data_IF_243095353804
#
_entry.id   IF_243095353804
#
_cell.length_a   1.000
_cell.length_b   1.000
_cell.length_c   1.000
_cell.angle_alpha   90.00
_cell.angle_beta   90.00
_cell.angle_gamma   90.00
#
_symmetry.space_group_name_H-M   'P 1'
#
loop_
_entity.id
_entity.type
_entity.pdbx_description
1 polymer ?
#
# COMPACT_ATOMS: atom_id res chain seq x y z
N UNK A 1 -30.46 24.38 6.16
CA UNK A 1 -28.76 23.99 5.01
C UNK A 1 -28.37 23.40 5.63
N UNK A 2 -27.99 22.29 6.19
CA UNK A 2 -26.16 21.82 6.70
C UNK A 2 -25.51 21.31 5.53
N UNK A 3 -24.47 21.88 5.42
CA UNK A 3 -23.27 21.57 4.31
C UNK A 3 -22.94 20.55 4.71
N UNK A 4 -22.87 19.77 3.63
CA UNK A 4 -22.03 18.35 3.41
C UNK A 4 -20.23 18.62 3.78
N UNK A 5 -19.85 18.11 4.60
CA UNK A 5 -18.21 18.49 4.48
C UNK A 5 -17.66 17.97 3.37
N UNK A 6 -16.61 18.85 2.34
CA UNK A 6 -16.44 18.69 1.18
C UNK A 6 -15.67 17.02 1.53
N UNK A 7 -15.72 16.47 0.32
CA UNK A 7 -15.59 14.77 0.10
C UNK A 7 -14.01 14.76 -0.23
N UNK A 8 -13.06 15.12 0.44
CA UNK A 8 -11.34 15.01 1.24
C UNK A 8 -11.01 13.83 0.15
N UNK A 9 -11.83 12.68 0.35
CA UNK A 9 -10.93 11.60 -0.26
C UNK A 9 -10.41 11.68 -1.75
N UNK A 10 -11.10 11.93 -2.47
CA UNK A 10 -10.73 11.97 -4.07
C UNK A 10 -9.94 12.99 -4.39
N UNK A 11 -9.53 14.18 -3.93
CA UNK A 11 -8.12 14.38 -4.37
C UNK A 11 -7.04 14.15 -4.06
N UNK A 12 -6.80 13.59 -3.03
CA UNK A 12 -5.49 12.96 -2.54
C UNK A 12 -5.51 12.12 -3.30
N UNK A 13 -6.67 11.08 -3.39
CA UNK A 13 -6.10 9.94 -4.44
C UNK A 13 -6.01 10.25 -6.29
N UNK A 14 -6.10 11.04 -6.28
CA UNK A 14 -5.60 11.79 -7.69
C UNK A 14 -4.19 12.47 -7.95
N UNK A 15 -3.44 12.66 -6.90
CA UNK A 15 -2.40 13.52 -7.08
C UNK A 15 -1.37 12.14 -6.31
N UNK A 16 -1.40 11.38 -6.18
CA UNK A 16 -0.90 10.33 -5.67
C UNK A 16 -0.86 9.32 -6.76
N UNK A 17 -1.97 9.73 -7.56
CA UNK A 17 -1.28 8.76 -8.60
C UNK A 17 -0.40 9.34 -9.87
N UNK A 18 0.07 10.70 -9.83
CA UNK A 18 0.75 10.57 -10.44
C UNK A 18 2.58 10.05 -10.49
N UNK A 19 2.92 10.01 -9.43
CA UNK A 19 3.84 9.30 -8.47
C UNK A 19 4.08 8.02 -9.38
N UNK A 20 4.98 7.90 -9.58
CA UNK A 20 5.93 6.07 -10.20
C UNK A 20 4.45 6.10 -11.74
N UNK A 21 3.99 6.87 -12.61
CA UNK A 21 3.51 6.75 -13.77
C UNK A 21 3.76 6.03 -14.74
N UNK A 22 5.10 6.19 -15.34
CA UNK A 22 5.71 5.94 -16.08
C UNK A 22 6.48 4.25 -15.92
N UNK A 23 6.77 4.60 -14.69
CA UNK A 23 7.25 2.99 -14.25
C UNK A 23 5.93 1.90 -14.27
N UNK A 24 5.05 2.41 -13.43
CA UNK A 24 3.67 1.10 -13.38
C UNK A 24 3.09 1.02 -14.30
N UNK A 25 3.14 2.07 -16.01
CA UNK A 25 2.85 1.52 -17.11
C UNK A 25 3.44 0.54 -17.78
N UNK A 26 4.98 0.54 -17.23
CA UNK A 26 5.89 -0.32 -17.80
C UNK A 26 5.56 -1.85 -17.41
N UNK A 27 5.68 -1.63 -16.09
CA UNK A 27 5.44 -2.88 -15.00
C UNK A 27 4.18 -3.85 -15.59
N UNK A 28 2.80 -2.85 -15.81
CA UNK A 28 1.26 -3.11 -16.14
C UNK A 28 1.97 -4.20 -17.62
N UNK A 29 2.57 -3.73 -18.57
CA UNK A 29 2.56 -4.05 -19.98
C UNK A 29 3.64 -5.59 -20.43
N UNK A 30 4.67 -5.66 -19.16
CA UNK A 30 5.57 -6.60 -18.80
C UNK A 30 4.53 -8.00 -18.04
N UNK A 31 3.26 -7.48 -17.20
CA UNK A 31 2.72 -8.20 -16.78
C UNK A 31 1.59 -8.76 -17.18
N UNK A 32 1.08 -7.91 -18.35
CA UNK A 32 0.25 -8.52 -19.43
C UNK A 32 0.38 -9.55 -19.95
N UNK A 33 2.18 -9.50 -20.21
CA UNK A 33 2.83 -10.52 -21.59
C UNK A 33 2.88 -11.67 -21.05
N UNK A 34 3.63 -11.53 -19.59
CA UNK A 34 3.40 -12.76 -18.35
C UNK A 34 1.87 -13.49 -18.12
N UNK A 35 0.97 -12.55 -18.28
CA UNK A 35 -0.63 -13.35 -18.10
C UNK A 35 -1.15 -14.09 -18.69
N UNK A 36 -0.87 -13.98 -20.30
CA UNK A 36 -1.25 -14.38 -21.89
C UNK A 36 -0.77 -16.01 -21.81
N UNK A 37 0.69 -16.13 -21.49
CA UNK A 37 1.08 -17.09 -21.75
C UNK A 37 0.94 -18.27 -20.31
N UNK A 38 0.00 -19.56 -20.93
CA UNK A 38 -1.03 -20.21 -19.96
C UNK A 38 0.77 -21.27 -19.46
N UNK A 39 1.61 -21.81 -19.87
CA UNK A 39 3.08 -22.46 -19.22
C UNK A 39 4.15 -21.29 -19.73
N UNK A 40 4.70 -20.67 -18.91
CA UNK A 40 5.52 -19.61 -19.05
C UNK A 40 7.76 -20.86 -18.92
N UNK A 41 8.18 -20.67 -19.94
CA UNK A 41 9.60 -21.22 -20.44
C UNK A 41 10.50 -20.54 -19.90
N UNK A 42 11.67 -20.82 -19.55
CA UNK A 42 12.83 -20.16 -18.74
C UNK A 42 13.49 -18.75 -19.50
N UNK A 43 13.63 -18.88 -21.17
CA UNK A 43 13.07 -17.52 -22.07
C UNK A 43 12.57 -16.78 -22.37
N UNK A 44 11.48 -16.62 -21.21
CA UNK A 44 10.25 -16.17 -21.10
C UNK A 44 10.58 -15.07 -19.99
N UNK A 45 10.90 -16.04 -18.73
CA UNK A 45 11.06 -15.37 -17.48
C UNK A 45 12.44 -14.81 -17.61
N UNK A 46 13.74 -14.79 -18.24
CA UNK A 46 14.86 -13.96 -18.25
C UNK A 46 14.23 -13.04 -19.07
N UNK A 47 13.66 -13.09 -20.20
CA UNK A 47 13.30 -11.88 -21.36
C UNK A 47 12.32 -10.75 -20.32
N UNK A 48 11.28 -11.27 -19.68
CA UNK A 48 10.44 -10.41 -18.34
C UNK A 48 11.58 -9.83 -17.55
N UNK A 49 12.47 -10.64 -17.19
CA UNK A 49 13.64 -9.93 -16.09
C UNK A 49 14.55 -8.74 -17.04
N UNK A 50 15.08 -9.11 -18.28
CA UNK A 50 15.77 -8.12 -18.73
C UNK A 50 14.56 -6.49 -19.14
N UNK A 51 13.46 -6.98 -19.36
CA UNK A 51 12.26 -5.80 -19.58
C UNK A 51 12.23 -5.30 -17.93
N UNK A 52 11.98 -5.52 -16.88
CA UNK A 52 12.14 -5.06 -15.76
C UNK A 52 13.63 -4.40 -15.51
N UNK A 53 14.72 -5.34 -15.36
CA UNK A 53 15.74 -4.46 -15.42
C UNK A 53 15.87 -2.97 -16.22
N UNK A 54 15.50 -3.08 -17.48
CA UNK A 54 15.65 -1.92 -18.41
C UNK A 54 14.42 -0.68 -17.10
N UNK A 55 13.58 -0.90 -17.13
CA UNK A 55 12.27 -0.56 -16.65
C UNK A 55 12.66 0.15 -15.18
N UNK A 56 13.28 -0.50 -14.20
CA UNK A 56 14.02 0.13 -12.86
C UNK A 56 15.00 1.00 -13.63
N UNK A 57 16.26 0.60 -14.58
CA UNK A 57 17.00 1.63 -15.21
C UNK A 57 16.84 2.54 -15.87
N UNK A 58 15.42 2.94 -16.13
CA UNK A 58 14.90 4.24 -16.37
C UNK A 58 14.12 5.23 -15.89
N UNK A 59 13.66 4.27 -14.56
CA UNK A 59 13.31 4.84 -13.28
C UNK A 59 14.36 5.45 -12.60
N UNK A 60 15.51 5.72 -12.71
CA UNK A 60 16.91 6.16 -12.66
C UNK A 60 17.13 5.34 -11.14
N UNK A 61 16.74 3.96 -11.02
CA UNK A 61 17.32 3.20 -9.99
C UNK A 61 19.00 2.81 -9.62
N UNK A 62 19.49 2.92 -9.32
CA UNK A 62 20.81 2.96 -8.86
C UNK A 62 21.61 1.15 -9.58
N UNK A 63 22.31 1.17 -10.69
CA UNK A 63 22.71 0.09 -11.10
C UNK A 63 23.37 -1.05 -10.14
N UNK A 64 23.59 -1.28 -9.13
CA UNK A 64 24.23 -1.75 -7.76
C UNK A 64 22.81 -2.83 -7.44
N UNK A 65 21.53 -2.06 -7.16
CA UNK A 65 20.53 -2.17 -6.57
C UNK A 65 19.68 -2.79 -7.44
N UNK A 66 19.48 -2.39 -8.76
CA UNK A 66 19.17 -2.96 -10.28
C UNK A 66 19.78 -4.64 -10.21
N UNK A 67 21.09 -4.52 -10.54
CA UNK A 67 21.63 -6.18 -10.41
C UNK A 67 21.36 -6.96 -9.60
N UNK A 68 21.60 -6.41 -8.21
CA UNK A 68 20.83 -7.66 -6.98
C UNK A 68 19.51 -7.82 -6.87
N UNK A 69 18.48 -7.02 -7.05
CA UNK A 69 17.14 -7.31 -6.74
C UNK A 69 16.89 -8.21 -8.10
N UNK A 70 17.49 -8.38 -9.93
CA UNK A 70 17.49 -9.19 -11.04
C UNK A 70 17.63 -10.30 -10.75
N UNK A 71 18.88 -9.96 -10.12
CA UNK A 71 19.60 -11.78 -9.48
C UNK A 71 18.68 -12.52 -8.74
N UNK A 72 18.14 -11.41 -7.39
CA UNK A 72 17.27 -12.39 -6.63
C UNK A 72 16.45 -12.89 -7.02
N UNK A 73 15.63 -11.73 -7.61
CA UNK A 73 14.03 -12.16 -7.87
C UNK A 73 13.91 -13.47 -9.38
N UNK A 74 15.26 -13.42 -10.14
CA UNK A 74 15.28 -14.32 -11.03
C UNK A 74 15.83 -15.71 -10.44
N UNK A 75 16.48 -15.82 -9.60
CA UNK A 75 16.47 -17.08 -9.13
C UNK A 75 15.26 -17.76 -8.15
N UNK A 76 14.68 -17.25 -7.69
CA UNK A 76 13.09 -16.98 -7.06
C UNK A 76 12.19 -17.60 -8.28
N UNK A 77 11.86 -16.63 -9.46
CA UNK A 77 11.28 -17.05 -10.43
C UNK A 77 11.40 -18.13 -11.02
N UNK A 78 12.73 -18.87 -10.99
CA UNK A 78 13.14 -19.78 -12.05
C UNK A 78 13.15 -21.73 -10.54
N UNK A 79 12.46 -20.88 -9.60
CA UNK A 79 11.69 -22.35 -9.23
C UNK A 79 11.51 -23.51 -9.77
N UNK A 80 11.43 -24.21 -9.07
CA UNK A 80 10.33 -26.02 -9.95
C UNK A 80 8.71 -25.42 -9.29
N UNK A 81 8.65 -24.76 -8.27
CA UNK A 81 7.10 -24.28 -7.49
C UNK A 81 6.58 -23.45 -8.53
N UNK A 82 7.29 -23.06 -8.89
CA UNK A 82 6.75 -21.78 -10.36
C UNK A 82 6.01 -22.28 -11.54
N UNK A 83 7.46 -22.99 -11.86
CA UNK A 83 7.60 -23.70 -13.13
C UNK A 83 6.37 -24.77 -13.24
N UNK A 84 5.77 -25.44 -12.22
CA UNK A 84 4.65 -26.21 -12.17
C UNK A 84 3.68 -25.83 -11.29
N UNK A 85 3.47 -24.72 -11.33
CA UNK A 85 2.46 -23.83 -11.04
C UNK A 85 1.20 -24.49 -12.41
N UNK A 86 0.31 -23.96 -12.01
CA UNK A 86 -1.06 -23.98 -13.01
C UNK A 86 -1.20 -22.53 -13.11
N UNK A 87 -0.64 -21.38 -12.67
CA UNK A 87 -0.72 -19.79 -12.88
C UNK A 87 0.78 -19.40 -12.65
N UNK A 88 1.67 -19.70 -13.63
CA UNK A 88 3.00 -19.21 -13.69
C UNK A 88 3.24 -17.77 -13.50
N UNK A 89 2.93 -17.40 -14.65
CA UNK A 89 2.66 -15.31 -14.52
C UNK A 89 1.85 -14.97 -13.34
N UNK A 90 0.91 -15.21 -12.67
CA UNK A 90 0.84 -15.00 -11.40
C UNK A 90 1.90 -14.86 -10.39
N UNK A 91 1.83 -16.22 -10.12
CA UNK A 91 3.36 -16.34 -9.48
C UNK A 91 4.55 -15.75 -9.43
N UNK A 92 5.38 -15.18 -10.69
CA UNK A 92 6.48 -14.55 -10.95
C UNK A 92 5.68 -12.85 -10.48
N UNK A 93 4.52 -12.67 -10.79
CA UNK A 93 4.22 -11.58 -9.93
C UNK A 93 4.08 -10.74 -9.06
N UNK A 94 4.10 -12.03 -8.06
CA UNK A 94 3.58 -12.27 -6.51
C UNK A 94 5.28 -12.23 -6.28
N UNK A 95 5.80 -12.92 -6.57
CA UNK A 95 7.53 -13.07 -6.51
C UNK A 95 8.28 -11.30 -6.55
N UNK A 96 8.25 -10.81 -7.74
CA UNK A 96 8.60 -9.76 -7.82
C UNK A 96 7.81 -8.70 -7.17
N UNK A 97 6.65 -8.80 -6.30
CA UNK A 97 5.71 -7.61 -5.53
C UNK A 97 6.91 -7.91 -4.48
N UNK A 98 7.14 -9.16 -3.78
CA UNK A 98 7.44 -9.30 -2.50
C UNK A 98 8.74 -9.23 -2.52
N UNK A 99 9.81 -9.32 -3.77
CA UNK A 99 10.97 -8.27 -3.76
C UNK A 99 11.12 -7.24 -3.69
N UNK A 100 10.45 -6.42 -4.60
CA UNK A 100 9.95 -4.88 -4.34
C UNK A 100 9.83 -4.65 -3.17
N UNK A 101 8.49 -5.17 -2.32
CA UNK A 101 8.35 -4.94 -1.07
C UNK A 101 9.91 -5.10 0.02
N UNK A 102 10.64 -6.25 -0.16
CA UNK A 102 11.58 -5.71 0.44
C UNK A 102 12.82 -5.46 0.52
N UNK A 103 12.67 -4.34 -0.83
CA UNK A 103 13.73 -3.14 -1.69
C UNK A 103 13.41 -2.35 -0.93
N UNK A 104 12.30 -2.06 -0.97
CA UNK A 104 11.61 -0.88 -0.04
C UNK A 104 11.88 -0.56 1.68
N UNK A 105 12.08 -1.94 2.07
CA UNK A 105 12.08 -1.62 3.28
C UNK A 105 11.18 -2.58 4.22
N UNK A 106 10.56 -3.71 3.55
CA UNK A 106 9.81 -4.62 4.27
C UNK A 106 8.66 -4.22 4.77
N UNK A 107 8.58 -3.90 5.82
CA UNK A 107 7.67 -3.28 6.67
C UNK A 107 7.56 -1.89 6.87
N UNK A 108 6.56 -1.16 7.50
CA UNK A 108 6.66 0.54 8.03
C UNK A 108 7.60 0.38 9.33
N UNK A 109 8.52 1.37 9.48
CA UNK A 109 9.55 1.56 10.36
C UNK A 109 8.70 2.44 11.46
N UNK A 110 8.32 2.75 12.43
CA UNK A 110 7.71 3.24 13.54
C UNK A 110 9.41 4.52 14.12
N UNK A 111 8.51 5.52 14.28
CA UNK A 111 9.41 6.29 15.03
C UNK A 111 9.95 5.57 16.62
N UNK A 112 11.29 5.99 17.00
CA UNK A 112 11.91 5.65 17.88
C UNK A 112 11.93 6.40 19.15
N UNK A 113 11.47 6.43 20.04
CA UNK A 113 10.61 7.06 21.65
C UNK A 113 11.93 6.60 22.78
N UNK A 114 12.21 7.98 22.86
CA UNK A 114 13.19 7.84 24.41
C UNK A 114 12.20 7.11 25.56
N UNK A 115 13.09 6.35 25.79
CA UNK A 115 12.64 5.95 27.05
C UNK A 115 12.37 6.63 28.36
N UNK A 116 12.71 7.76 28.33
CA UNK A 116 12.27 8.86 29.68
C UNK A 116 11.79 10.18 28.14
N UNK A 117 10.98 11.01 28.19
CA UNK A 117 10.69 12.34 27.56
C UNK A 117 11.71 13.58 28.12
N UNK A 118 11.90 14.53 26.70
CA UNK A 118 11.25 14.10 25.83
C UNK A 118 12.23 13.08 24.96
N UNK A 119 11.10 12.61 24.04
CA UNK A 119 12.04 12.25 22.94
C UNK A 119 12.59 13.07 22.05
N UNK A 120 13.91 13.42 21.49
CA UNK A 120 14.16 14.02 20.40
C UNK A 120 14.55 13.92 19.30
N UNK A 121 14.11 14.03 18.42
CA UNK A 121 14.46 14.31 16.32
C UNK A 121 15.21 15.37 16.50
N UNK A 122 15.96 14.77 15.31
CA UNK A 122 17.09 16.36 14.41
C UNK A 122 16.86 16.04 13.29
N UNK A 123 16.47 16.48 12.62
CA UNK A 123 16.51 16.83 11.32
C UNK A 123 17.34 17.19 10.71
N UNK A 124 17.87 16.52 9.17
CA UNK A 124 19.08 16.55 8.32
C UNK A 124 18.65 16.47 7.41
N UNK A 125 19.94 17.31 6.70
CA UNK A 125 18.93 17.55 4.69
C UNK A 125 19.69 19.07 4.14
N UNK A 126 19.65 18.96 3.06
CA UNK A 126 20.12 19.96 2.62
C UNK A 126 19.14 20.96 2.25
N UNK A 127 19.95 22.15 1.64
CA UNK A 127 18.58 23.87 1.60
C UNK A 127 17.55 23.12 0.46
N UNK A 128 16.24 23.67 1.06
CA UNK A 128 15.52 22.96 -0.05
C UNK A 128 14.82 22.32 -0.31
N UNK A 129 15.14 21.22 0.81
CA UNK A 129 14.61 19.76 0.79
C UNK A 129 13.58 19.32 1.38
N UNK A 130 13.11 20.60 2.17
CA UNK A 130 11.94 20.60 2.95
C UNK A 130 11.50 20.21 4.17
N UNK A 131 12.69 20.58 5.03
CA UNK A 131 13.12 20.08 6.79
C UNK A 131 12.37 21.14 7.37
N UNK A 132 12.43 22.08 7.50
CA UNK A 132 11.42 23.11 8.03
C UNK A 132 9.51 22.62 7.76
N UNK A 133 9.44 22.61 6.83
CA UNK A 133 8.18 22.09 6.27
C UNK A 133 7.67 21.05 7.04
N UNK A 134 8.89 19.43 7.05
CA UNK A 134 8.74 18.58 7.50
C UNK A 134 8.57 18.23 9.00
N UNK A 135 9.36 19.56 9.63
CA UNK A 135 9.14 19.86 11.22
C UNK A 135 7.95 19.77 11.42
N UNK A 136 6.67 20.85 10.77
CA UNK A 136 5.68 21.41 11.11
C UNK A 136 4.90 20.25 10.61
N UNK A 137 4.62 19.49 9.79
CA UNK A 137 3.81 17.95 9.38
C UNK A 137 4.06 16.99 10.20
N UNK A 138 5.38 16.85 11.16
CA UNK A 138 5.49 15.70 12.14
C UNK A 138 5.20 15.92 13.32
N UNK A 139 5.50 17.70 13.53
CA UNK A 139 4.55 18.38 15.03
C UNK A 139 3.26 17.83 14.89
N UNK A 140 2.65 18.03 13.78
CA UNK A 140 0.86 18.10 13.72
C UNK A 140 0.33 16.58 13.92
N UNK A 141 1.28 15.70 13.29
CA UNK A 141 1.26 14.35 13.45
C UNK A 141 1.04 14.02 14.75
N UNK A 142 2.37 14.23 15.27
CA UNK A 142 2.94 13.75 16.91
C UNK A 142 1.58 14.24 17.62
N UNK A 143 1.11 15.46 17.54
CA UNK A 143 0.30 16.54 18.38
C UNK A 143 -1.26 16.08 18.46
N UNK A 144 -1.51 15.23 16.86
CA UNK A 144 -2.33 14.05 16.92
C UNK A 144 -2.23 12.82 17.64
N UNK A 145 -1.54 12.67 17.42
CA UNK A 145 -1.57 11.33 18.65
C UNK A 145 -1.33 11.59 19.86
N UNK A 146 -1.58 12.75 20.35
CA UNK A 146 -1.46 13.30 21.95
C UNK A 146 -0.38 13.71 22.50
N UNK A 147 0.61 13.76 21.43
CA UNK A 147 2.28 14.12 22.37
C UNK A 147 2.02 15.99 22.49
N UNK A 148 2.98 16.02 23.40
CA UNK A 148 3.26 17.79 23.67
C UNK A 148 4.24 17.61 22.58
N UNK A 149 4.52 18.74 21.40
CA UNK A 149 5.69 18.71 20.76
C UNK A 149 6.15 20.39 20.90
N UNK A 150 7.57 20.41 20.89
CA UNK A 150 8.08 21.46 20.67
C UNK A 150 8.95 21.62 19.68
N UNK A 151 9.17 22.70 18.76
CA UNK A 151 9.48 22.45 17.59
C UNK A 151 11.12 23.86 18.09
N UNK A 152 12.28 23.45 17.43
CA UNK A 152 13.43 24.72 18.07
C UNK A 152 14.20 24.88 16.78
N UNK A 153 14.37 25.99 16.80
CA UNK A 153 14.81 27.28 15.60
C UNK A 153 16.58 26.39 15.80
N UNK A 154 17.10 25.96 15.15
CA UNK A 154 18.76 25.77 14.76
C UNK A 154 19.45 26.53 13.42
N UNK A 155 18.24 26.76 12.48
CA UNK A 155 19.05 27.39 11.40
C UNK A 155 19.42 28.41 11.42
N UNK A 156 20.50 29.16 12.18
CA UNK A 156 21.16 30.21 12.64
C UNK A 156 21.69 31.21 11.60
N UNK A 157 21.94 30.67 10.64
CA UNK A 157 22.52 31.17 9.76
C UNK A 157 21.03 31.73 8.54
N UNK A 158 20.30 31.70 8.91
CA UNK A 158 19.13 32.08 7.77
C UNK A 158 17.93 32.90 8.94
N UNK A 159 17.81 33.88 9.08
CA UNK A 159 16.69 34.56 10.48
C UNK A 159 15.13 34.18 9.26
N UNK A 160 15.54 34.09 8.32
CA UNK A 160 13.86 33.97 7.51
C UNK A 160 13.35 32.22 7.64
N UNK A 161 14.57 31.60 8.03
CA UNK A 161 14.23 30.39 8.51
C UNK A 161 13.39 30.13 9.87
N UNK A 162 13.95 30.91 10.36
CA UNK A 162 13.31 30.93 12.36
C UNK A 162 11.90 31.55 11.97
N UNK A 163 11.87 32.87 11.27
CA UNK A 163 10.19 32.64 11.16
C UNK A 163 9.54 32.48 10.36
N UNK A 164 10.67 31.43 9.63
CA UNK A 164 9.70 30.06 9.02
C UNK A 164 8.86 29.31 9.42
N UNK A 165 9.86 28.97 10.52
CA UNK A 165 9.56 27.70 11.90
C UNK A 165 8.69 27.83 12.47
N UNK A 166 8.41 29.44 12.98
CA UNK A 166 7.61 29.91 13.83
C UNK A 166 6.30 29.57 13.34
N UNK A 167 6.01 30.26 12.22
CA UNK A 167 4.20 30.31 11.45
C UNK A 167 4.26 28.40 11.67
N UNK A 168 4.94 27.88 11.28
CA UNK A 168 4.62 26.65 11.00
C UNK A 168 4.20 26.11 12.02
N UNK A 169 5.20 26.11 13.41
CA UNK A 169 4.87 25.53 14.40
C UNK A 169 3.53 26.22 15.00
N UNK A 170 2.70 27.46 14.83
CA UNK A 170 1.74 28.18 15.17
C UNK A 170 0.56 27.45 14.18
N UNK A 171 0.83 27.19 12.95
CA UNK A 171 -0.21 26.79 12.05
C UNK A 171 -0.60 25.37 12.65
N UNK A 172 0.71 24.47 12.28
CA UNK A 172 0.83 23.12 13.59
C UNK A 172 -0.06 22.75 14.66
N UNK A 173 -0.15 24.12 15.21
CA UNK A 173 -0.45 24.11 16.91
C UNK A 173 0.40 23.89 17.94
N UNK A 174 1.71 23.74 17.89
CA UNK A 174 3.18 23.28 18.93
C UNK A 174 3.79 24.31 19.16
N UNK A 175 4.15 23.96 20.35
CA UNK A 175 5.17 24.69 20.88
C UNK A 175 6.74 25.06 19.99
N UNK A 176 6.88 26.48 20.28
CA UNK A 176 8.22 26.88 19.58
C UNK A 176 9.18 27.38 20.62
N UNK A 177 10.04 26.89 20.00
CA UNK A 177 11.51 27.62 20.54
C UNK A 177 12.46 28.34 19.80
N UNK A 178 12.98 29.58 19.94
CA UNK A 178 14.23 30.43 19.90
C UNK A 178 14.76 30.70 20.70
N UNK A 179 16.50 30.77 20.51
CA UNK A 179 17.59 31.01 21.14
C UNK A 179 18.86 31.92 20.62
N UNK A 180 18.09 33.08 19.67
CA UNK A 180 18.74 33.98 18.80
C UNK A 180 19.72 33.16 17.33
N UNK A 181 20.72 33.40 17.47
CA UNK A 181 21.38 33.35 15.80
C UNK A 181 23.56 33.05 16.49
N UNK A 182 23.86 32.45 17.68
CA UNK A 182 24.94 32.52 17.67
C UNK A 182 25.85 31.35 17.52
N UNK A 183 24.97 30.22 17.88
CA UNK A 183 25.26 28.81 18.75
C UNK A 183 24.60 27.83 18.59
N UNK A 184 24.23 27.28 17.82
CA UNK A 184 23.03 26.37 16.97
C UNK A 184 23.07 25.15 18.66
N UNK A 185 24.40 24.31 18.80
CA UNK A 185 24.41 23.48 19.58
C UNK A 185 23.52 23.71 21.06
N UNK A 186 23.76 25.65 21.76
CA UNK A 186 23.41 25.92 22.92
C UNK A 186 22.11 26.16 22.50
N UNK A 187 21.31 26.36 21.81
CA UNK A 187 19.67 26.66 21.54
C UNK A 187 19.24 25.53 21.77
N UNK A 188 20.48 24.05 20.89
CA UNK A 188 18.89 23.11 21.14
C UNK A 188 18.91 22.56 22.25
N UNK A 189 20.50 23.05 22.94
CA UNK A 189 20.40 22.74 24.70
C UNK A 189 19.21 23.32 25.60
N UNK A 190 19.47 24.68 25.40
CA UNK A 190 18.32 25.79 26.16
C UNK A 190 17.04 25.05 25.52
N UNK A 191 16.65 24.66 24.23
CA UNK A 191 15.48 23.93 23.49
C UNK A 191 15.05 23.07 24.24
N UNK A 192 16.29 22.12 24.56
CA UNK A 192 15.93 20.83 25.39
C UNK A 192 15.36 21.42 26.76
N UNK A 193 16.02 21.69 27.36
CA UNK A 193 15.92 22.60 29.19
C UNK A 193 14.27 22.71 29.02
N UNK A 194 14.08 23.94 28.24
CA UNK A 194 12.65 24.39 27.78
C UNK A 194 11.50 23.42 27.43
N UNK A 195 11.93 22.23 27.06
CA UNK A 195 10.73 21.37 26.85
C UNK A 195 10.45 20.27 28.47
N UNK A 196 11.65 20.17 29.16
CA UNK A 196 12.10 19.54 30.14
C UNK A 196 11.21 20.64 31.16
N UNK A 197 11.16 21.60 31.62
CA UNK A 197 10.54 23.01 32.40
C UNK A 197 9.06 22.97 32.26
N UNK A 198 8.61 22.70 30.87
CA UNK A 198 7.22 22.68 30.44
C UNK A 198 6.89 21.63 30.10
N UNK A 199 7.54 20.25 30.66
CA UNK A 199 6.63 18.85 30.27
C UNK A 199 6.33 18.25 28.96
N UNK A 200 6.93 18.64 27.90
CA UNK A 200 6.75 18.82 26.41
C UNK A 200 7.52 16.89 26.13
N UNK A 201 6.67 16.20 25.47
CA UNK A 201 6.88 14.74 25.58
C UNK A 201 7.91 14.96 24.10
N UNK A 202 8.30 15.95 23.32
CA UNK A 202 8.77 15.41 22.11
C UNK A 202 9.49 16.80 21.66
N UNK A 203 11.07 16.47 21.59
CA UNK A 203 11.69 17.67 21.09
C UNK A 203 11.93 17.70 19.51
N UNK A 204 11.49 18.43 18.03
CA UNK A 204 12.15 18.59 17.28
C UNK A 204 13.09 19.41 16.49
N UNK A 205 14.21 19.29 15.99
CA UNK A 205 15.19 19.92 16.04
C UNK A 205 15.41 20.14 14.56
N UNK A 206 15.10 21.79 14.35
CA UNK A 206 15.33 21.98 12.45
C UNK A 206 16.46 22.64 12.35
N UNK A 207 17.66 21.90 11.83
CA UNK A 207 19.00 21.93 11.62
C UNK A 207 18.70 22.69 10.12
N UNK A 208 20.34 23.91 10.22
CA UNK A 208 20.32 24.25 9.25
C UNK A 208 20.63 23.68 7.88
N UNK A 209 20.57 24.01 6.70
CA UNK A 209 20.91 23.23 5.52
C UNK A 209 21.88 24.31 4.43
N UNK A 210 22.67 23.80 4.07
CA UNK A 210 22.97 24.31 2.86
C UNK A 210 23.38 23.72 1.68
N UNK A 211 23.63 24.34 0.57
CA UNK A 211 22.98 24.00 -1.09
C UNK A 211 23.89 22.64 -1.53
N UNK A 212 25.39 22.52 -0.44
CA UNK A 212 26.23 21.44 -0.41
C UNK A 212 26.29 20.73 0.49
N UNK A 213 27.06 19.44 0.51
CA UNK A 213 27.57 18.82 1.72
C UNK A 213 29.45 19.91 2.17
N UNK A 214 29.20 20.13 3.52
CA UNK A 214 30.73 20.14 3.37
C UNK A 214 31.01 20.09 4.96
N UNK A 215 32.07 20.48 5.57
CA UNK A 215 32.49 19.94 6.69
C UNK A 215 32.01 20.43 7.66
N UNK A 216 31.93 21.75 7.35
CA UNK A 216 31.16 22.88 8.65
C UNK A 216 29.38 22.55 8.66
N UNK A 217 28.95 22.12 7.86
CA UNK A 217 27.66 21.38 8.01
C UNK A 217 27.98 20.42 8.80
N UNK A 218 28.65 19.32 8.54
CA UNK A 218 28.83 17.65 8.66
C UNK A 218 29.56 18.19 10.42
N UNK A 219 30.09 19.14 10.83
CA UNK A 219 30.92 18.67 12.26
C UNK A 219 29.83 19.66 13.10
N UNK A 220 28.86 20.69 12.69
CA UNK A 220 27.77 20.81 13.35
C UNK A 220 26.98 20.51 13.78
N UNK A 221 26.35 19.17 12.52
CA UNK A 221 25.48 18.65 13.02
C UNK A 221 26.01 16.94 13.75
N UNK A 222 27.46 16.78 13.77
CA UNK A 222 28.15 15.82 14.65
C UNK A 222 27.66 16.25 16.39
N UNK A 223 28.27 17.80 16.09
CA UNK A 223 28.55 18.17 17.53
C UNK A 223 26.79 18.25 18.21
N UNK A 224 25.56 18.66 17.27
CA UNK A 224 24.20 18.12 17.70
C UNK A 224 23.92 17.38 18.32
N UNK A 225 24.18 15.76 17.39
CA UNK A 225 24.58 14.66 18.03
C UNK A 225 24.34 14.16 19.08
N UNK A 226 26.17 14.84 19.39
CA UNK A 226 27.17 14.40 20.55
C UNK A 226 26.10 14.99 21.79
N UNK A 227 25.83 16.37 21.63
CA UNK A 227 25.04 17.39 22.29
C UNK A 227 23.96 16.64 23.16
N UNK A 228 22.79 16.23 22.52
CA UNK A 228 21.43 16.39 22.72
C UNK A 228 21.03 14.40 22.80
N UNK A 229 22.29 13.58 22.05
CA UNK A 229 22.10 12.15 22.15
C UNK A 229 20.41 11.85 21.28
N UNK A 230 20.12 12.35 20.24
CA UNK A 230 18.51 11.51 20.10
C UNK A 230 18.16 10.43 19.91
N UNK A 231 17.06 10.61 19.90
CA UNK A 231 16.50 9.18 19.38
C UNK A 231 16.26 8.97 18.24
N UNK A 232 16.05 9.95 17.33
CA UNK A 232 15.93 10.12 15.98
C UNK A 232 16.58 10.93 14.88
N UNK A 233 17.46 10.45 14.62
CA UNK A 233 18.22 11.24 13.02
C UNK A 233 17.66 11.04 12.00
N UNK A 234 16.45 12.63 11.33
CA UNK A 234 16.27 12.09 10.33
C UNK A 234 16.82 12.96 9.15
N UNK A 235 16.50 12.14 8.24
CA UNK A 235 17.32 13.14 7.10
C UNK A 235 15.88 12.96 6.22
N UNK A 236 16.04 14.72 5.37
CA UNK A 236 15.09 14.78 4.77
C UNK A 236 15.33 15.16 3.15
N UNK A 237 15.06 14.08 2.17
CA UNK A 237 15.77 14.04 0.95
C UNK A 237 14.06 14.29 -0.15
N UNK A 238 14.57 15.40 -0.78
CA UNK A 238 13.79 15.29 -2.10
C UNK A 238 13.76 14.80 -3.30
N UNK A 239 13.14 13.65 -3.35
CA UNK A 239 12.86 12.91 -4.13
C UNK A 239 13.05 12.93 -5.48
N UNK A 240 12.57 14.08 -5.97
CA UNK A 240 12.67 14.47 -7.72
C UNK A 240 14.22 14.22 -7.77
N UNK A 241 15.12 14.58 -6.95
CA UNK A 241 16.60 14.82 -7.40
C UNK A 241 17.21 13.29 -7.86
N UNK A 242 16.82 12.63 -7.94
CA UNK A 242 17.24 11.20 -8.44
C UNK A 242 18.34 10.64 -7.64
N UNK A 243 19.46 10.27 -8.31
CA UNK A 243 20.71 9.79 -8.06
C UNK A 243 21.11 10.72 -7.25
N UNK A 244 21.39 11.70 -7.65
CA UNK A 244 22.07 12.92 -6.14
C UNK A 244 21.43 12.83 -4.90
N UNK A 245 19.71 12.36 -4.59
CA UNK A 245 19.21 11.92 -3.41
C UNK A 245 20.16 10.51 -2.67
N UNK A 246 20.28 9.84 -3.54
CA UNK A 246 20.92 8.34 -3.02
C UNK A 246 22.69 9.02 -2.42
N UNK A 247 23.15 9.69 -3.41
CA UNK A 247 24.46 10.31 -2.82
C UNK A 247 24.81 10.91 -1.49
N UNK A 248 23.11 12.16 -1.32
CA UNK A 248 23.53 13.04 -0.43
C UNK A 248 22.92 11.75 1.17
N UNK A 249 21.90 10.97 0.96
CA UNK A 249 21.73 10.00 1.76
C UNK A 249 22.82 9.18 2.68
N UNK A 250 23.78 8.47 1.43
CA UNK A 250 24.90 8.09 1.62
C UNK A 250 25.77 8.55 2.70
N UNK A 251 26.35 9.71 2.26
CA UNK A 251 27.28 10.86 3.21
C UNK A 251 27.00 11.41 4.01
N UNK A 252 25.55 11.74 4.22
CA UNK A 252 24.43 12.10 5.84
C UNK A 252 24.51 10.31 6.79
N UNK A 253 24.46 9.41 6.35
CA UNK A 253 24.68 8.23 7.00
C UNK A 253 25.96 8.04 7.46
N UNK A 254 27.10 7.89 6.31
CA UNK A 254 27.94 7.58 6.48
C UNK A 254 28.68 8.60 8.31
N UNK A 255 28.43 9.73 8.24
CA UNK A 255 28.59 10.81 8.82
C UNK A 255 27.94 11.17 10.19
N UNK A 256 26.49 10.67 10.32
CA UNK A 256 25.74 10.50 11.56
C UNK A 256 25.42 9.69 11.76
N UNK A 257 25.20 8.29 11.33
CA UNK A 257 24.47 6.70 11.38
C UNK A 257 23.33 7.26 11.58
N UNK A 258 22.37 7.22 10.42
CA UNK A 258 21.06 7.89 10.72
C UNK A 258 19.78 6.92 10.80
N UNK A 259 18.91 7.23 11.77
CA UNK A 259 17.67 5.92 11.62
C UNK A 259 17.13 5.94 10.84
N UNK A 260 16.48 7.03 9.81
CA UNK A 260 15.46 6.98 8.88
C UNK A 260 15.15 7.92 8.11
N UNK A 261 15.11 8.27 6.83
CA UNK A 261 15.11 9.10 5.52
C UNK A 261 13.59 9.27 5.72
N UNK A 262 13.27 10.84 5.46
CA UNK A 262 12.14 11.12 5.12
C UNK A 262 12.13 11.90 3.38
N UNK A 263 11.33 10.89 2.69
CA UNK A 263 11.30 11.62 1.47
C UNK A 263 10.10 12.97 0.83
N UNK A 264 10.48 13.54 0.57
CA UNK A 264 9.84 15.10 0.04
C UNK A 264 9.10 14.82 -1.41
N UNK A 265 8.31 15.80 -1.58
CA UNK A 265 7.75 15.98 -3.16
C UNK A 265 7.51 14.71 -3.97
N UNK A 266 7.11 13.94 -3.34
CA UNK A 266 7.06 12.15 -3.95
C UNK A 266 5.80 12.53 -4.77
N UNK A 267 5.04 13.17 -4.72
CA UNK A 267 3.93 13.59 -5.61
C UNK A 267 4.38 13.89 -7.05
N UNK A 268 5.25 14.47 -7.10
CA UNK A 268 6.36 14.83 -7.97
C UNK A 268 6.92 13.82 -8.70
N UNK A 269 7.69 12.91 -8.01
CA UNK A 269 8.54 11.75 -8.37
C UNK A 269 7.63 10.84 -9.74
N UNK A 270 7.60 10.88 -10.58
CA UNK A 270 7.21 10.08 -11.60
C UNK A 270 7.99 8.80 -11.67
N UNK A 271 9.69 8.33 -11.58
CA UNK A 271 10.21 8.00 -11.45
C UNK A 271 10.36 6.89 -10.22
N UNK A 272 10.31 7.53 -9.02
CA UNK A 272 10.21 6.36 -8.21
C UNK A 272 11.47 5.64 -7.73
N UNK A 273 12.94 5.66 -8.52
CA UNK A 273 14.25 5.37 -8.51
C UNK A 273 14.35 5.84 -7.11
N UNK A 274 14.56 7.07 -6.32
CA UNK A 274 15.39 7.51 -5.34
C UNK A 274 14.77 6.69 -3.84
N UNK A 275 13.40 6.43 -3.80
CA UNK A 275 13.09 5.82 -2.65
C UNK A 275 13.58 4.62 -3.00
N UNK A 276 13.86 3.75 -3.98
CA UNK A 276 14.64 1.92 -3.58
C UNK A 276 15.88 2.36 -3.78
N UNK A 277 16.75 3.09 -4.50
CA UNK A 277 17.68 3.22 -4.08
C UNK A 277 18.43 3.48 -2.79
N UNK A 278 17.77 4.76 -2.06
CA UNK A 278 18.14 5.66 -1.04
C UNK A 278 18.28 3.80 0.41
N UNK A 279 17.19 3.38 0.49
CA UNK A 279 16.84 2.13 1.17
C UNK A 279 17.98 1.37 0.98
N UNK A 280 18.51 0.97 0.20
CA UNK A 280 19.02 -0.07 -0.21
C UNK A 280 20.64 0.28 -0.30
N UNK A 281 21.21 1.09 -0.30
CA UNK A 281 22.46 1.77 -0.02
C UNK A 281 22.53 2.39 0.92
N UNK A 282 21.40 2.76 1.64
CA UNK A 282 21.98 3.63 3.18
C UNK A 282 21.83 2.27 4.12
N UNK A 283 20.98 1.45 3.76
CA UNK A 283 20.48 0.51 4.83
C UNK A 283 19.32 1.29 5.79
N UNK A 284 18.93 2.04 5.26
CA UNK A 284 18.14 3.27 6.62
C UNK A 284 16.64 2.80 6.41
N UNK A 285 15.97 2.80 6.86
CA UNK A 285 14.57 2.78 6.26
C UNK A 285 13.89 4.21 6.32
N UNK A 286 12.81 3.97 5.08
CA UNK A 286 11.96 5.75 4.85
C UNK A 286 10.79 5.23 5.85
N UNK A 287 10.80 6.34 6.46
CA UNK A 287 9.79 6.27 7.65
C UNK A 287 8.59 7.17 7.42
N UNK A 288 8.42 8.59 6.47
CA UNK A 288 7.52 8.87 5.79
C UNK A 288 7.79 9.60 4.28
N UNK A 289 6.73 9.90 3.99
CA UNK A 289 7.01 10.56 2.69
C UNK A 289 5.85 11.65 2.63
N UNK A 290 6.18 13.18 2.29
CA UNK A 290 5.41 13.87 1.92
C UNK A 290 4.34 14.00 0.24
N UNK A 291 3.43 13.86 0.82
CA UNK A 291 2.72 14.02 -0.75
C UNK A 291 2.25 15.23 -1.08
N UNK A 292 2.02 16.67 -0.57
CA UNK A 292 1.65 17.67 -0.88
C UNK A 292 2.38 18.72 -0.15
N UNK A 293 2.09 19.87 -0.29
CA UNK A 293 2.51 21.31 0.53
C UNK A 293 1.65 21.50 1.99
N UNK A 294 0.88 20.96 1.71
CA UNK A 294 -0.40 21.10 3.26
C UNK A 294 0.40 20.16 4.60
N UNK A 295 0.40 21.00 5.71
CA UNK A 295 1.04 20.43 6.88
C UNK A 295 0.47 18.66 7.14
N UNK A 296 -0.57 18.51 6.91
CA UNK A 296 -1.85 17.04 6.76
C UNK A 296 -0.95 16.43 5.73
N UNK A 297 -0.17 16.89 4.97
CA UNK A 297 -0.21 16.39 3.51
C UNK A 297 1.31 14.98 3.69
N UNK A 298 1.38 14.08 4.87
CA UNK A 298 2.40 13.68 5.52
C UNK A 298 1.87 11.87 5.69
N UNK A 299 2.29 11.23 4.99
CA UNK A 299 1.96 9.78 5.31
C UNK A 299 2.87 9.04 5.71
N UNK A 300 2.70 8.08 6.39
CA UNK A 300 3.81 6.51 7.04
C UNK A 300 4.45 6.14 5.93
N UNK A 301 5.58 5.87 5.78
CA UNK A 301 5.64 5.17 4.35
C UNK A 301 5.74 3.56 4.47
N UNK A 302 4.96 2.96 3.83
CA UNK A 302 4.29 2.05 3.64
C UNK A 302 4.67 0.55 2.77
N UNK A 303 6.01 0.33 2.55
CA UNK A 303 6.81 -0.47 1.29
C UNK A 303 6.01 -1.34 0.72
N UNK A 304 5.42 -1.85 0.83
CA UNK A 304 3.77 -2.90 0.66
C UNK A 304 2.77 -2.21 -0.48
N UNK A 305 2.67 -0.57 0.17
CA UNK A 305 1.54 0.05 -0.75
C UNK A 305 2.52 0.53 -1.41
N UNK A 306 3.79 1.19 -1.67
CA UNK A 306 4.29 1.74 -2.69
C UNK A 306 4.75 0.42 -3.93
N UNK A 307 5.04 -0.83 -3.36
CA UNK A 307 5.04 -1.63 -3.82
C UNK A 307 4.36 -1.90 -5.57
N UNK A 308 3.08 -2.16 -4.55
CA UNK A 308 1.63 -2.48 -5.16
C UNK A 308 1.20 -0.97 -6.22
N UNK A 309 1.85 0.37 -5.85
CA UNK A 309 1.50 1.24 -6.75
C UNK A 309 2.82 1.23 -8.10
N UNK A 310 3.73 0.70 -7.78
CA UNK A 310 4.83 0.48 -8.69
C UNK A 310 4.45 -0.52 -9.93
N UNK A 311 3.90 -1.59 -9.00
CA UNK A 311 3.57 -2.71 -10.31
C UNK A 311 2.51 -2.84 -10.75
N UNK A 312 1.38 -1.25 -10.22
CA UNK A 312 -0.03 -1.01 -11.29
C UNK A 312 -1.04 -2.11 -10.55
N UNK A 313 -0.45 -2.69 -9.57
CA UNK A 313 -1.29 -3.75 -8.81
C UNK A 313 -2.42 -3.14 -7.78
N UNK A 314 -2.90 -2.05 -7.59
CA UNK A 314 -3.94 -1.45 -6.66
C UNK A 314 -5.14 -1.84 -6.66
N UNK A 315 -5.39 -2.65 -7.57
CA UNK A 315 -7.02 -2.97 -8.09
C UNK A 315 -6.89 -5.24 -7.66
N UNK A 316 -5.74 -5.42 -8.19
CA UNK A 316 -6.08 -6.92 -8.86
C UNK A 316 -5.73 -7.39 -7.43
N UNK A 317 -4.30 -7.27 -6.65
CA UNK A 317 -4.00 -7.91 -5.58
C UNK A 317 -5.27 -7.83 -4.10
N UNK A 318 -5.67 -6.48 -4.08
CA UNK A 318 -6.62 -6.21 -3.33
C UNK A 318 -8.31 -7.63 -3.35
N UNK A 319 -8.19 -7.82 -4.92
CA UNK A 319 -9.26 -8.72 -5.40
C UNK A 319 -8.70 -9.72 -4.98
N UNK A 320 -7.17 -9.96 -4.83
CA UNK A 320 -7.24 -11.70 -4.69
C UNK A 320 -7.23 -12.15 -3.29
N UNK A 321 -6.29 -11.08 -2.18
CA UNK A 321 -6.31 -11.02 -0.92
C UNK A 321 -7.77 -10.98 -0.27
N UNK A 322 -8.67 -10.40 -0.84
CA UNK A 322 -9.98 -10.17 -0.56
C UNK A 322 -10.49 -11.65 -0.64
N UNK A 323 -10.36 -12.06 -2.39
CA UNK A 323 -10.89 -13.92 -2.76
C UNK A 323 -10.10 -14.71 -1.75
N UNK A 324 -9.15 -14.64 -1.81
CA UNK A 324 -8.29 -15.47 -0.09
C UNK A 324 -8.62 -15.22 1.05
N UNK A 325 -8.92 -14.07 1.71
CA UNK A 325 -9.37 -13.60 3.00
C UNK A 325 -11.06 -14.17 3.00
N UNK A 326 -11.88 -14.16 2.03
CA UNK A 326 -13.20 -14.34 1.87
C UNK A 326 -13.05 -16.19 1.61
N UNK A 327 -12.31 -16.71 1.35
CA UNK A 327 -12.31 -18.52 1.04
C UNK A 327 -11.28 -19.41 2.34
N UNK A 328 -12.64 -19.30 3.21
CA UNK A 328 -12.06 -20.11 4.38
C UNK A 328 -11.59 -21.21 4.36
N UNK A 329 -10.28 -21.88 3.68
CA UNK A 329 -9.59 -23.23 3.58
C UNK A 329 -10.69 -24.69 3.69
N UNK A 330 -11.22 -24.26 5.50
CA UNK A 330 -11.55 -25.38 5.66
C UNK A 330 -13.72 -25.29 5.27
N UNK A 331 -13.81 -23.82 4.19
CA UNK A 331 -14.98 -24.19 3.69
C UNK A 331 -14.12 -24.51 2.21
N UNK A 332 -13.77 -23.71 1.99
CA UNK A 332 -13.44 -24.76 0.21
C UNK A 332 -12.73 -26.25 0.46
N UNK A 333 -12.54 -26.85 1.43
CA UNK A 333 -12.19 -27.71 1.97
C UNK A 333 -13.82 -28.83 1.36
N UNK A 334 -14.32 -28.51 2.41
CA UNK A 334 -15.71 -28.86 3.19
C UNK A 334 -16.62 -28.75 1.29
N UNK A 335 -17.04 -27.41 0.46
CA UNK A 335 -17.12 -27.26 -0.42
C UNK A 335 -16.83 -28.13 -2.21
N UNK A 336 -15.41 -28.62 -1.88
CA UNK A 336 -14.78 -29.62 -2.72
C UNK A 336 -15.37 -31.00 -2.20
N UNK A 337 -15.69 -31.17 -0.75
CA UNK A 337 -16.00 -32.79 -0.41
C UNK A 337 -17.68 -32.76 -0.84
N UNK A 338 -18.26 -31.87 -0.31
CA UNK A 338 -19.58 -31.83 -0.67
C UNK A 338 -20.07 -31.80 -2.20
N UNK A 339 -19.03 -31.30 -3.07
CA UNK A 339 -19.27 -31.28 -4.47
C UNK A 339 -18.53 -33.01 -5.15
N UNK A 340 -18.03 -33.41 -4.06
CA UNK A 340 -17.03 -34.81 -4.67
C UNK A 340 -17.92 -35.98 -4.62
N UNK A 341 -19.42 -35.37 -3.39
CA UNK A 341 -20.13 -36.40 -3.16
C UNK A 341 -21.71 -36.06 -3.61
N UNK A 342 -21.69 -35.32 -4.60
CA UNK A 342 -22.77 -34.72 -5.61
C UNK A 342 -24.15 -34.32 -4.21
N UNK A 343 -23.43 -33.87 -3.51
CA UNK A 343 -24.35 -32.99 -2.16
C UNK A 343 -24.38 -31.52 -2.46
N UNK A 344 -23.86 -31.21 -3.28
CA UNK A 344 -24.68 -29.31 -3.67
C UNK A 344 -26.05 -29.26 -3.09
N UNK A 345 -26.64 -28.68 -2.37
CA UNK A 345 -27.50 -28.30 -1.96
C UNK A 345 -28.37 -26.76 -2.01
N UNK A 346 -29.26 -26.53 -2.33
CA UNK A 346 -29.94 -24.97 -2.37
C UNK A 346 -29.10 -23.93 -0.68
N UNK A 347 -29.40 -24.70 -0.40
CA UNK A 347 -28.58 -24.15 1.13
C UNK A 347 -26.52 -23.63 1.08
N UNK A 348 -26.05 -24.75 0.44
CA UNK A 348 -25.12 -24.30 -0.09
C UNK A 348 -24.91 -22.97 -0.83
N UNK A 349 -25.57 -22.75 -2.10
CA UNK A 349 -26.02 -21.59 -2.48
C UNK A 349 -26.42 -20.46 -2.17
N UNK A 350 -27.62 -20.79 -1.15
CA UNK A 350 -27.58 -19.25 0.09
C UNK A 350 -26.44 -19.24 0.50
N UNK A 351 -25.68 -19.72 0.82
CA UNK A 351 -24.28 -19.16 1.51
C UNK A 351 -23.01 -18.51 0.65
N UNK A 352 -23.21 -18.96 -0.75
CA UNK A 352 -22.37 -18.41 -1.56
C UNK A 352 -23.26 -17.00 -2.06
N UNK A 353 -24.43 -16.57 -1.72
CA UNK A 353 -24.71 -15.68 -1.52
C UNK A 353 -24.55 -14.60 -0.90
N UNK A 354 -24.41 -14.85 0.41
CA UNK A 354 -23.72 -14.24 1.90
C UNK A 354 -22.21 -13.98 1.37
N UNK A 355 -21.32 -14.95 0.84
CA UNK A 355 -20.18 -14.31 0.94
C UNK A 355 -20.02 -13.56 -0.04
N UNK A 356 -20.75 -13.46 -1.71
CA UNK A 356 -20.67 -12.49 -2.50
C UNK A 356 -20.76 -11.36 -1.67
N UNK A 357 -22.21 -11.12 -0.64
CA UNK A 357 -22.52 -9.63 -0.30
C UNK A 357 -20.78 -9.18 0.92
N UNK A 358 -20.31 -9.98 1.38
CA UNK A 358 -19.45 -9.70 2.13
C UNK A 358 -17.89 -9.74 1.32
N UNK A 359 -18.23 -9.66 0.03
CA UNK A 359 -16.70 -9.48 -0.94
C UNK A 359 -16.83 -7.82 -1.49
N UNK A 360 -17.81 -7.15 -1.15
CA UNK A 360 -18.03 -5.44 -1.37
C UNK A 360 -19.33 -5.17 -2.62
N UNK A 361 -18.91 -3.87 -3.41
CA UNK A 361 -19.65 -3.89 -4.23
C UNK A 361 -19.42 -4.80 -5.71
N UNK A 362 -20.71 -5.71 -5.98
CA UNK A 362 -20.66 -6.81 -7.07
C UNK A 362 -20.05 -5.77 -8.32
N UNK A 363 -20.59 -4.26 -8.35
CA UNK A 363 -20.50 -4.21 -9.53
C UNK A 363 -18.69 -3.30 -9.99
N UNK A 364 -18.13 -3.00 -9.18
CA UNK A 364 -16.82 -2.76 -9.10
C UNK A 364 -16.10 -4.11 -9.52
N UNK A 365 -16.51 -5.10 -8.64
CA UNK A 365 -15.57 -6.44 -8.97
C UNK A 365 -16.10 -6.88 -10.22
N UNK A 366 -17.15 -6.82 -11.12
CA UNK A 366 -17.28 -7.86 -12.24
C UNK A 366 -17.18 -6.42 -13.62
N UNK A 367 -16.47 -5.28 -13.44
CA UNK A 367 -16.35 -4.08 -13.94
C UNK A 367 -14.75 -4.64 -14.37
N UNK A 368 -14.03 -4.84 -12.93
CA UNK A 368 -12.92 -5.23 -12.81
C UNK A 368 -12.58 -6.59 -13.45
N UNK A 369 -13.13 -7.47 -13.51
CA UNK A 369 -12.88 -8.86 -14.44
C UNK A 369 -13.33 -9.00 -15.49
N UNK A 370 -14.35 -8.16 -16.31
CA UNK A 370 -14.24 -7.81 -17.76
C UNK A 370 -13.14 -7.36 -18.20
N UNK A 371 -12.76 -6.42 -17.67
CA UNK A 371 -11.59 -5.93 -17.92
C UNK A 371 -10.49 -6.45 -18.00
N UNK A 372 -10.08 -7.26 -16.78
CA UNK A 372 -9.46 -8.53 -17.12
C UNK A 372 -9.28 -9.60 -18.13
N UNK A 373 -10.30 -9.86 -18.34
CA UNK A 373 -11.07 -11.16 -19.41
C UNK A 373 -11.04 -10.84 -20.82
N UNK A 374 -10.87 -9.53 -20.68
CA UNK A 374 -11.13 -8.48 -22.03
C UNK A 374 -11.92 -8.65 -23.12
N UNK A 375 -12.92 -8.89 -22.09
CA UNK A 375 -15.02 -8.48 -22.72
C UNK A 375 -15.35 -9.50 -23.18
N UNK A 376 -14.42 -10.84 -23.00
CA UNK A 376 -15.26 -12.13 -23.82
C UNK A 376 -16.14 -12.82 -22.60
N UNK A 377 -16.22 -12.77 -21.61
CA UNK A 377 -17.79 -12.97 -20.31
C UNK A 377 -18.67 -11.83 -20.26
N UNK A 378 -19.55 -11.88 -21.09
CA UNK A 378 -20.64 -10.99 -20.34
C UNK A 378 -21.54 -11.63 -19.07
N UNK A 379 -20.87 -11.14 -18.33
CA UNK A 379 -21.86 -11.72 -17.30
C UNK A 379 -22.94 -10.71 -17.14
N UNK A 380 -24.10 -11.48 -16.70
CA UNK A 380 -25.68 -10.75 -16.87
C UNK A 380 -25.81 -9.68 -16.46
N UNK A 381 -26.64 -8.26 -15.80
CA UNK A 381 -26.15 -7.15 -15.25
C UNK A 381 -26.83 -8.33 -13.61
N UNK A 382 -26.12 -8.41 -12.47
CA UNK A 382 -26.60 -9.24 -10.90
C UNK A 382 -27.40 -8.21 -10.66
N UNK A 383 -28.67 -7.84 -10.48
CA UNK A 383 -29.28 -6.93 -10.06
C UNK A 383 -29.26 -7.61 -8.88
N UNK A 384 -29.06 -6.33 -7.73
CA UNK A 384 -29.15 -6.96 -5.55
C UNK A 384 -30.62 -6.76 -6.05
N UNK A 385 -31.83 -6.54 -6.13
CA UNK A 385 -32.93 -6.58 -5.54
C UNK A 385 -33.14 -8.49 -5.93
N UNK A 386 -32.66 -8.98 -7.62
CA UNK A 386 -33.05 -10.07 -7.94
C UNK A 386 -32.08 -10.96 -6.79
N UNK A 387 -30.82 -10.98 -6.22
CA UNK A 387 -30.26 -12.02 -5.27
C UNK A 387 -30.56 -11.98 -4.10
N UNK A 388 -31.43 -10.54 -3.67
CA UNK A 388 -32.23 -10.25 -2.12
C UNK A 388 -33.51 -11.26 -2.39
N UNK A 389 -34.29 -11.39 -3.68
CA UNK A 389 -35.62 -12.23 -3.72
C UNK A 389 -34.66 -13.65 -3.98
N UNK A 390 -34.05 -14.25 -4.22
CA UNK A 390 -33.49 -15.41 -4.47
C UNK A 390 -33.17 -15.84 -3.22
N UNK A 391 -32.67 -15.17 -2.18
CA UNK A 391 -32.59 -15.19 -0.70
C UNK A 391 -33.70 -15.52 0.07
N UNK A 392 -34.74 -14.67 -0.63
CA UNK A 392 -35.92 -14.73 0.18
C UNK A 392 -36.99 -16.05 -0.37
N UNK A 393 -36.66 -16.33 -1.48
CA UNK A 393 -37.23 -17.68 -1.39
C UNK A 393 -36.83 -18.64 -1.31
N UNK A 394 -35.65 -19.32 -1.14
CA UNK A 394 -34.73 -20.09 -0.51
C UNK A 394 -34.82 -19.87 0.99
N UNK A 395 -35.42 -19.10 1.41
CA UNK A 395 -35.38 -19.07 3.27
C UNK A 395 -36.48 -19.55 3.22
N UNK A 396 -37.72 -18.89 2.43
CA UNK A 396 -39.14 -20.00 2.63
C UNK A 396 -39.13 -21.48 2.54
N UNK A 397 -38.25 -22.05 1.96
CA UNK A 397 -38.33 -23.59 1.95
C UNK A 397 -37.81 -23.94 2.90
N UNK A 398 -38.40 -25.20 3.30
CA UNK A 398 -38.37 -26.51 4.58
C UNK A 398 -36.88 -26.59 4.39
N UNK A 399 -36.18 -27.21 5.33
CA UNK A 399 -34.53 -27.53 5.14
C UNK A 399 -34.39 -28.84 4.32
N UNK A 400 -35.57 -30.02 4.17
CA UNK A 400 -36.06 -30.80 3.27
C UNK A 400 -36.14 -30.07 2.00
N UNK A 401 -36.52 -29.61 1.37
CA UNK A 401 -36.65 -28.87 0.06
C UNK A 401 -35.64 -28.03 -0.52
N UNK A 402 -34.50 -27.67 0.92
CA UNK A 402 -33.43 -26.97 0.10
C UNK A 402 -32.23 -28.03 0.04
N UNK A 403 -32.37 -28.93 0.48
CA UNK A 403 -31.74 -30.30 0.68
C UNK A 403 -32.31 -30.96 -0.91
N UNK A 404 -33.06 -31.70 -0.77
CA UNK A 404 -33.50 -31.72 -2.19
C UNK A 404 -35.02 -31.16 -3.00
N UNK A 405 -34.42 -30.46 -3.78
CA UNK A 405 -35.08 -29.56 -4.78
C UNK A 405 -36.22 -30.20 -5.66
N UNK A 406 -36.16 -31.19 -5.72
CA UNK A 406 -36.75 -32.11 -6.59
C UNK A 406 -38.33 -31.97 -6.21
N UNK A 407 -38.35 -32.29 -4.60
CA UNK A 407 -39.80 -32.33 -4.29
C UNK A 407 -40.67 -31.24 -4.28
N UNK A 408 -40.08 -30.39 -4.52
CA UNK A 408 -41.18 -28.46 -5.20
C UNK A 408 -42.18 -29.27 -6.41
N UNK A 409 -42.33 -29.50 -6.21
CA UNK A 409 -43.66 -29.39 -6.95
C UNK A 409 -44.94 -28.44 -6.75
N UNK A 410 -45.99 -28.31 -7.79
CA UNK A 410 -46.50 -27.16 -8.05
C UNK A 410 -47.16 -26.49 -6.07
N UNK A 411 -47.61 -27.43 -5.69
CA UNK A 411 -48.32 -27.03 -4.38
C UNK A 411 -47.40 -26.18 -3.53
N UNK A 412 -45.71 -26.45 -3.50
CA UNK A 412 -44.98 -26.76 -2.67
C UNK A 412 -44.29 -25.27 -3.40
N UNK A 413 -44.59 -25.15 -4.42
CA UNK A 413 -43.83 -23.74 -5.13
C UNK A 413 -44.86 -22.74 -4.92
N UNK A 414 -46.16 -23.08 -4.73
CA UNK A 414 -47.14 -21.84 -4.57
C UNK A 414 -46.76 -21.30 -3.46
N UNK A 415 -46.74 -22.26 -2.11
CA UNK A 415 -46.31 -21.86 -1.06
C UNK A 415 -45.08 -21.54 -0.49
N UNK A 416 -44.44 -21.33 -1.04
CA UNK A 416 -42.25 -21.14 -1.18
C UNK A 416 -42.70 -19.34 -2.08
N UNK A 417 -43.43 -19.02 -2.99
CA UNK A 417 -43.54 -18.08 -3.63
C UNK A 417 -44.48 -16.88 -2.89
N UNK A 418 -45.66 -17.87 -2.37
CA UNK A 418 -46.29 -17.15 -1.11
C UNK A 418 -45.17 -16.36 0.06
N UNK A 419 -44.88 -17.17 0.76
CA UNK A 419 -43.68 -17.28 1.56
C UNK A 419 -42.96 -16.19 1.23
N UNK A 420 -42.33 -15.78 0.68
CA UNK A 420 -41.02 -15.51 0.16
C UNK A 420 -41.57 -13.58 -0.77
N UNK A 421 -42.97 -13.66 -1.04
CA UNK A 421 -43.56 -12.23 -1.57
C UNK A 421 -43.04 -12.24 -2.93
N UNK A 422 -42.73 -13.75 -3.71
CA UNK A 422 -42.80 -13.37 -5.41
C UNK A 422 -43.32 -14.52 -6.00
N UNK A 423 -42.97 -14.56 -7.09
CA UNK A 423 -43.95 -15.16 -8.18
C UNK A 423 -43.47 -16.51 -8.35
N UNK A 424 -44.55 -18.14 -8.92
CA UNK A 424 -43.98 -18.91 -9.27
C UNK A 424 -43.13 -18.88 -10.15
N UNK A 425 -43.09 -17.49 -11.29
CA UNK A 425 -42.08 -17.95 -12.64
C UNK A 425 -40.81 -17.66 -11.49
N UNK A 426 -40.45 -17.07 -10.63
CA UNK A 426 -39.08 -16.38 -9.69
C UNK A 426 -38.84 -17.37 -9.46
N UNK A 427 -39.61 -18.39 -8.62
CA UNK A 427 -38.97 -19.73 -7.78
C UNK A 427 -38.33 -21.03 -9.25
N UNK A 428 -39.09 -20.85 -10.19
CA UNK A 428 -38.95 -21.51 -11.19
C UNK A 428 -37.45 -21.27 -12.10
N UNK A 429 -37.95 -19.54 -12.29
CA UNK A 429 -35.73 -19.24 -12.48
C UNK A 429 -34.89 -19.67 -11.33
N UNK A 430 -35.08 -19.33 -10.30
CA UNK A 430 -33.80 -20.08 -9.13
C UNK A 430 -33.60 -21.38 -9.37
N UNK A 431 -34.58 -22.26 -9.40
CA UNK A 431 -34.48 -23.43 -9.56
C UNK A 431 -33.64 -23.67 -10.66
N UNK A 432 -34.05 -23.32 -12.00
CA UNK A 432 -33.19 -23.66 -13.29
C UNK A 432 -32.01 -23.03 -13.22
N UNK A 433 -31.84 -21.66 -12.63
CA UNK A 433 -30.13 -21.08 -12.31
C UNK A 433 -29.26 -22.33 -11.29
N UNK A 434 -30.32 -22.83 -10.31
CA UNK A 434 -28.99 -23.92 -9.43
C UNK A 434 -28.54 -24.90 -10.46
N UNK A 435 -29.65 -25.30 -11.36
CA UNK A 435 -29.25 -26.72 -11.76
C UNK A 435 -28.39 -26.62 -12.69
N UNK A 436 -28.13 -25.09 -13.75
CA UNK A 436 -27.45 -24.60 -14.53
C UNK A 436 -25.96 -24.57 -13.82
N UNK A 437 -26.22 -24.15 -12.74
CA UNK A 437 -24.93 -23.98 -11.67
C UNK A 437 -24.40 -25.24 -11.51
N UNK A 438 -25.21 -26.14 -10.63
CA UNK A 438 -24.75 -27.71 -10.54
C UNK A 438 -24.02 -28.08 -11.99
N UNK A 439 -24.73 -27.82 -13.17
CA UNK A 439 -23.69 -28.45 -14.58
C UNK A 439 -22.76 -28.32 -14.90
N UNK A 440 -22.56 -26.62 -14.73
CA UNK A 440 -20.92 -25.56 -15.20
C UNK A 440 -20.14 -26.24 -14.10
N UNK A 441 -20.29 -26.87 -13.06
CA UNK A 441 -19.46 -27.40 -11.47
C UNK A 441 -18.88 -28.71 -12.30
N UNK A 442 -19.98 -29.15 -12.31
CA UNK A 442 -19.81 -30.75 -13.25
C UNK A 442 -19.06 -30.88 -14.60
N UNK A 443 -19.00 -29.73 -15.39
CA UNK A 443 -18.36 -29.71 -16.58
C UNK A 443 -16.36 -29.07 -16.39
N UNK A 444 -16.43 -28.32 -14.91
CA UNK A 444 -15.18 -28.18 -15.02
C UNK A 444 -14.45 -29.32 -14.42
N UNK A 445 -15.20 -30.38 -13.64
CA UNK A 445 -14.81 -31.45 -12.75
C UNK A 445 -14.43 -32.17 -14.28
N UNK A 446 -15.19 -32.42 -15.45
CA UNK A 446 -14.47 -33.63 -16.21
C UNK A 446 -13.40 -33.17 -16.96
N UNK A 447 -13.53 -32.01 -16.93
CA UNK A 447 -12.31 -31.37 -18.10
C UNK A 447 -10.90 -31.90 -17.53
N UNK A 448 -10.62 -31.39 -16.44
CA UNK A 448 -9.80 -32.10 -15.50
C UNK A 448 -9.02 -33.20 -16.09
N UNK A 449 -9.87 -34.24 -16.91
CA UNK A 449 -9.48 -35.62 -16.86
C UNK A 449 -9.01 -35.56 -18.19
N UNK A 450 -8.84 -35.03 -19.22
CA UNK A 450 -8.93 -34.88 -20.68
C UNK A 450 -7.32 -34.99 -21.17
N UNK A 451 -6.20 -34.01 -20.07
CA UNK A 451 -4.67 -33.67 -20.58
C UNK A 451 -3.95 -34.81 -19.36
N UNK A 452 -4.39 -36.03 -19.74
CA UNK A 452 -2.80 -36.78 -19.38
C UNK A 452 -2.04 -37.19 -20.45
#
# INVERSE_FOLDING_TARGET
>A
MVDKPPNLGNNMASEIRMAFSSLTEKFKHIFAKLTRSGKLTDLEIKSAMREIKLALLEADVNIAVVKDFIAKTTIQCSGETVMKSLTPGQQIIKIVHEQMTELLGGGNAKLATAPKPPTVILMAGLQGAGKTTFCGKLGQLLKGQGKRVLLVACDIYRPAAIEQLKVVAKTAGVAFYEGGTKDAVKIAKDGLRHALANNLDTVIIDTAGRLHIDNALMDELRALKKALNPAEILLTVDAMTGQDAVNVAQQFNDALDLTGVLLTKLDGDTRGGAAMSIRAVTGKPIKFSGTGEKLGDLEPFHPDRIARRILGMGDVLTVIEKAQAAVDEHEMKRMQEAFRRNSFTLEDFLKQFDNVKKMGNLEDMLENLGNATGGKVKFGKLDERSMQRNKAIIQSMTMEERTNPDILKSSRKQRVAAGSGTSIQEVNQLLKQFEQSKLLIKQFQSGGRRFR
#
